data_IF_389348018957
#
_entry.id   IF_389348018957
#
_cell.length_a   1.000
_cell.length_b   1.000
_cell.length_c   1.000
_cell.angle_alpha   90.00
_cell.angle_beta   90.00
_cell.angle_gamma   90.00
#
_symmetry.space_group_name_H-M   'P 1'
#
loop_
_entity.id
_entity.type
_entity.pdbx_description
1 polymer ?
#
# COMPACT_ATOMS: atom_id res chain seq x y z
N UNK A 1 -12.08 8.17 -10.46
CA UNK A 1 -12.77 6.80 -10.63
C UNK A 1 -14.36 6.99 -10.62
N UNK A 2 -15.16 6.27 -11.77
CA UNK A 2 -16.47 6.33 -11.52
C UNK A 2 -16.90 4.46 -11.06
N UNK A 3 -17.92 5.05 -10.34
CA UNK A 3 -18.31 3.60 -10.60
C UNK A 3 -18.88 2.84 -11.82
N UNK A 4 -19.07 3.44 -13.14
CA UNK A 4 -18.76 3.23 -14.33
C UNK A 4 -17.57 2.50 -15.08
N UNK A 5 -16.56 3.26 -14.37
CA UNK A 5 -14.85 2.85 -14.50
C UNK A 5 -14.48 1.25 -14.12
N UNK A 6 -15.07 1.50 -12.34
CA UNK A 6 -14.73 0.48 -11.86
C UNK A 6 -15.65 -1.10 -12.41
N UNK A 7 -16.65 -0.91 -12.33
CA UNK A 7 -17.58 -1.56 -13.46
C UNK A 7 -17.06 -2.26 -14.96
N UNK A 8 -16.68 -1.06 -15.70
CA UNK A 8 -15.76 -1.06 -17.17
C UNK A 8 -14.51 -2.38 -16.79
N UNK A 9 -13.80 -1.41 -15.60
CA UNK A 9 -12.29 -1.89 -15.94
C UNK A 9 -12.52 -3.59 -15.47
N UNK A 10 -13.18 -3.73 -14.47
CA UNK A 10 -13.42 -5.90 -14.00
C UNK A 10 -14.54 -6.21 -14.33
N UNK A 11 -14.87 -5.65 -15.21
CA UNK A 11 -15.90 -6.27 -16.76
C UNK A 11 -17.10 -7.08 -15.78
N UNK A 12 -17.32 -6.35 -14.97
CA UNK A 12 -18.55 -5.98 -14.11
C UNK A 12 -19.84 -5.24 -14.93
N UNK A 13 -21.18 -5.64 -14.42
CA UNK A 13 -22.52 -4.46 -14.89
C UNK A 13 -22.41 -3.54 -13.45
N UNK A 14 -22.38 -1.79 -14.38
CA UNK A 14 -22.50 -0.90 -13.03
C UNK A 14 -23.51 -1.28 -11.86
N UNK A 15 -24.71 -1.93 -12.10
CA UNK A 15 -25.07 -2.62 -10.58
C UNK A 15 -24.41 -3.48 -9.74
N UNK A 16 -23.63 -4.16 -10.52
CA UNK A 16 -22.95 -5.37 -9.56
C UNK A 16 -21.84 -4.36 -8.68
N UNK A 17 -21.13 -3.32 -9.20
CA UNK A 17 -20.18 -2.29 -8.64
C UNK A 17 -21.20 -1.63 -7.92
N UNK A 18 -22.55 -1.09 -7.69
CA UNK A 18 -23.29 -0.65 -6.55
C UNK A 18 -23.47 -1.67 -5.59
N UNK A 19 -23.76 -2.68 -5.95
CA UNK A 19 -23.86 -4.12 -4.78
C UNK A 19 -22.56 -3.98 -3.67
N UNK A 20 -21.27 -4.13 -4.46
CA UNK A 20 -20.27 -3.52 -3.66
C UNK A 20 -20.27 -2.25 -3.00
N UNK A 21 -20.38 -1.11 -3.42
CA UNK A 21 -20.36 0.00 -2.79
C UNK A 21 -21.09 -0.27 -1.65
N UNK A 22 -22.53 -0.84 -1.65
CA UNK A 22 -23.38 -1.30 -0.39
C UNK A 22 -22.97 -2.25 0.58
N UNK A 23 -21.76 -2.86 0.25
CA UNK A 23 -21.82 -4.37 1.25
C UNK A 23 -22.87 -5.44 0.91
N UNK A 24 -23.44 -5.19 -0.02
CA UNK A 24 -24.87 -6.28 -0.53
C UNK A 24 -23.96 -7.04 -0.99
N UNK A 25 -23.03 -7.22 -1.69
CA UNK A 25 -22.33 -8.21 -2.22
C UNK A 25 -20.86 -8.18 -2.07
N UNK A 26 -20.09 -9.15 -2.47
CA UNK A 26 -18.39 -9.36 -2.24
C UNK A 26 -18.51 -9.54 -3.63
N UNK A 27 -17.09 -8.66 -3.82
CA UNK A 27 -16.61 -9.12 -5.52
C UNK A 27 -15.81 -10.28 -5.48
N UNK A 28 -15.44 -11.08 -6.30
CA UNK A 28 -14.50 -12.01 -6.36
C UNK A 28 -13.36 -11.78 -6.93
N UNK A 29 -12.53 -12.63 -6.77
CA UNK A 29 -11.15 -12.85 -6.99
C UNK A 29 -10.60 -12.13 -8.24
N UNK A 30 -11.33 -12.18 -9.51
CA UNK A 30 -11.19 -11.74 -10.70
C UNK A 30 -11.50 -10.50 -10.88
N UNK A 31 -12.38 -9.89 -9.82
CA UNK A 31 -13.06 -8.74 -10.24
C UNK A 31 -11.91 -7.77 -9.28
N UNK A 32 -10.98 -8.53 -8.53
CA UNK A 32 -10.45 -7.75 -7.41
C UNK A 32 -8.76 -7.89 -7.89
N UNK A 33 -8.49 -9.04 -9.02
CA UNK A 33 -7.33 -8.77 -9.71
C UNK A 33 -7.49 -7.94 -10.97
N UNK A 34 -8.50 -7.64 -11.62
CA UNK A 34 -9.00 -6.97 -12.31
C UNK A 34 -8.76 -4.88 -11.94
N UNK A 35 -8.98 -4.85 -10.94
CA UNK A 35 -9.01 -3.72 -10.13
C UNK A 35 -7.67 -3.40 -9.75
N UNK A 36 -6.83 -4.15 -9.26
CA UNK A 36 -5.40 -4.33 -9.10
C UNK A 36 -4.34 -3.88 -10.21
N UNK A 37 -4.46 -4.26 -11.46
CA UNK A 37 -3.95 -3.98 -12.66
C UNK A 37 -4.13 -2.74 -13.22
N UNK A 38 -4.97 -1.69 -12.60
CA UNK A 38 -5.20 -0.41 -12.79
C UNK A 38 -4.48 0.33 -11.93
N UNK A 39 -3.76 -0.44 -10.79
CA UNK A 39 -3.05 0.23 -9.52
C UNK A 39 -3.88 0.95 -8.36
N UNK A 40 -5.25 -0.28 -7.98
CA UNK A 40 -6.08 -0.22 -6.89
C UNK A 40 -4.98 -1.02 -6.18
N UNK A 41 -5.01 -0.95 -4.58
CA UNK A 41 -4.53 -1.77 -3.90
C UNK A 41 -5.42 -2.48 -3.10
N UNK A 42 -5.36 -3.80 -3.74
CA UNK A 42 -6.46 -4.96 -3.12
C UNK A 42 -6.25 -5.00 -1.75
N UNK A 43 -5.26 -5.06 -1.26
CA UNK A 43 -4.62 -5.51 0.45
C UNK A 43 -4.85 -4.45 1.21
N UNK A 44 -5.34 -2.67 0.67
CA UNK A 44 -5.74 -1.82 1.58
C UNK A 44 -7.23 -2.17 1.36
N UNK A 45 -7.88 -1.99 0.10
CA UNK A 45 -9.50 -2.74 -0.14
C UNK A 45 -9.91 -3.67 0.81
N UNK A 46 -9.32 -4.95 0.79
CA UNK A 46 -9.83 -5.85 1.85
C UNK A 46 -9.69 -5.64 3.36
N UNK A 47 -8.19 -5.33 3.53
CA UNK A 47 -7.96 -5.21 4.97
C UNK A 47 -8.22 -4.26 5.38
N UNK A 48 -8.22 -2.71 5.09
CA UNK A 48 -8.27 -0.93 5.27
C UNK A 48 -6.87 -1.25 5.99
N UNK A 49 -5.90 -1.46 5.66
CA UNK A 49 -4.52 -1.96 6.75
C UNK A 49 -3.76 -1.10 5.23
N UNK A 50 -3.32 -0.07 5.29
CA UNK A 50 -2.62 0.74 4.74
C UNK A 50 -1.16 -0.30 3.94
N UNK A 51 -1.00 -0.42 2.51
CA UNK A 51 0.89 -1.12 2.53
C UNK A 51 1.21 0.26 2.77
N UNK A 52 1.91 0.21 3.62
CA UNK A 52 3.59 0.88 3.54
C UNK A 52 4.33 0.56 2.73
N UNK A 53 4.48 1.76 2.40
CA UNK A 53 5.18 1.50 0.47
C UNK A 53 6.78 1.11 0.24
N UNK A 54 6.78 0.63 1.35
CA UNK A 54 8.36 0.38 1.65
C UNK A 54 8.35 -0.88 1.67
N UNK A 55 7.49 -2.04 1.74
CA UNK A 55 8.07 -2.96 1.64
C UNK A 55 8.00 -3.82 -0.13
N UNK A 56 7.56 -3.02 -0.59
CA UNK A 56 7.41 -3.68 -2.43
C UNK A 56 8.35 -2.82 -3.19
N UNK A 57 8.96 -1.57 -2.98
CA UNK A 57 10.55 -1.04 -3.33
C UNK A 57 11.77 -1.13 -2.58
N UNK A 58 11.49 -1.66 -1.71
CA UNK A 58 13.18 -1.84 -0.72
C UNK A 58 13.89 -2.70 -1.41
N UNK A 59 15.20 -2.56 -1.56
CA UNK A 59 16.46 -3.93 -1.80
C UNK A 59 16.30 -4.82 -0.46
N UNK A 60 16.36 -5.77 -0.74
CA UNK A 60 16.86 -6.47 0.65
C UNK A 60 18.01 -5.75 1.62
N UNK A 61 18.86 -4.60 1.35
CA UNK A 61 19.72 -4.12 2.47
C UNK A 61 18.46 -3.03 3.10
N UNK A 62 18.22 -2.69 2.04
CA UNK A 62 17.15 -1.02 2.88
C UNK A 62 15.91 -1.72 3.77
N UNK A 63 15.44 -2.71 3.10
CA UNK A 63 13.95 -3.57 4.00
C UNK A 63 14.75 -4.00 5.08
N UNK A 64 16.12 -4.53 5.13
CA UNK A 64 16.81 -5.11 6.73
C UNK A 64 17.13 -3.65 7.74
N UNK A 65 17.48 -2.76 6.91
CA UNK A 65 18.33 -0.94 7.94
C UNK A 65 16.50 -1.04 8.43
N UNK A 66 15.50 -0.77 7.94
CA UNK A 66 13.98 -0.20 7.67
C UNK A 66 13.24 -1.41 9.24
N UNK A 67 13.40 -2.71 9.13
CA UNK A 67 13.35 -3.26 10.30
C UNK A 67 13.94 -3.36 11.25
N UNK A 68 14.86 -3.33 11.47
CA UNK A 68 15.66 -3.09 12.24
C UNK A 68 15.55 -1.86 13.43
N UNK A 69 15.26 -0.40 12.38
CA UNK A 69 14.82 0.68 13.00
C UNK A 69 13.66 0.67 13.61
N UNK A 70 12.96 -0.24 13.17
CA UNK A 70 11.54 0.29 13.42
C UNK A 70 11.86 -0.96 15.00
N UNK A 71 12.35 -1.98 14.76
CA UNK A 71 12.30 -2.17 16.36
C UNK A 71 13.59 -2.10 17.38
N UNK A 72 14.05 -0.17 17.40
CA UNK A 72 14.87 0.29 18.26
C UNK A 72 13.61 0.79 18.83
N UNK A 73 13.92 1.24 20.32
CA UNK A 73 13.66 2.24 21.71
C UNK A 73 13.32 3.36 20.96
N UNK A 74 12.32 4.39 20.85
CA UNK A 74 12.31 5.76 20.89
C UNK A 74 13.43 6.17 20.81
N UNK A 75 14.31 6.51 21.51
CA UNK A 75 15.74 7.18 21.93
C UNK A 75 16.62 6.64 20.75
N UNK A 76 16.69 5.29 20.75
CA UNK A 76 17.61 4.55 19.42
C UNK A 76 17.46 5.38 18.43
N UNK A 77 15.45 5.13 18.23
CA UNK A 77 15.60 5.84 17.07
C UNK A 77 15.95 7.54 16.50
N UNK A 78 15.51 8.15 17.29
CA UNK A 78 16.14 9.49 17.06
C UNK A 78 17.34 9.49 16.84
N UNK A 79 18.20 8.94 17.78
CA UNK A 79 19.95 9.27 17.93
C UNK A 79 20.41 8.57 16.69
N UNK A 80 19.73 7.30 15.85
CA UNK A 80 20.08 7.24 14.68
C UNK A 80 19.62 8.55 13.47
N UNK A 81 18.58 8.56 13.59
CA UNK A 81 17.77 9.64 12.70
C UNK A 81 18.85 10.85 12.35
N UNK A 82 19.77 11.69 13.59
CA UNK A 82 20.03 12.75 13.63
C UNK A 82 21.72 12.26 12.84
N UNK A 83 21.92 11.43 13.31
CA UNK A 83 23.62 10.53 12.21
C UNK A 83 22.87 10.53 11.14
N UNK A 84 22.01 10.03 10.37
CA UNK A 84 21.80 9.59 9.31
C UNK A 84 21.44 11.49 8.74
N UNK A 85 20.85 12.18 9.30
CA UNK A 85 20.87 13.23 8.32
C UNK A 85 22.31 14.06 8.38
N UNK A 86 22.87 13.91 9.35
CA UNK A 86 24.23 14.24 9.92
C UNK A 86 25.51 14.02 7.80
N UNK A 87 25.16 12.52 7.81
CA UNK A 87 25.94 12.18 7.02
C UNK A 87 25.38 12.34 5.76
N UNK A 88 24.24 12.37 5.64
CA UNK A 88 24.09 13.33 3.82
C UNK A 88 24.55 14.38 4.09
N UNK A 89 24.09 15.50 5.16
CA UNK A 89 24.45 16.63 4.51
C UNK A 89 25.95 17.20 4.74
N UNK A 90 27.14 15.84 5.22
CA UNK A 90 28.28 16.24 4.95
C UNK A 90 28.88 15.93 3.81
N UNK A 91 27.97 15.47 2.59
CA UNK A 91 28.37 15.18 1.40
C UNK A 91 28.03 17.26 0.64
N UNK A 92 28.69 17.59 1.11
CA UNK A 92 29.07 19.38 0.02
C UNK A 92 30.31 19.59 0.33
#
# INVERSE_FOLDING_TARGET
MSQKDFARFAGVEVNAQGHYERGERTPRADYLAAISAIGVDVGYLVTGVARSIENDTLSPREGSVVRAFRNLADTDQEALSLILEKLSHTNG
#
